data_IF_177311317019
#
_entry.id   IF_177311317019
#
_cell.length_a   1.000
_cell.length_b   1.000
_cell.length_c   1.000
_cell.angle_alpha   90.00
_cell.angle_beta   90.00
_cell.angle_gamma   90.00
#
_symmetry.space_group_name_H-M   'P 1'
#
loop_
_entity.id
_entity.type
_entity.pdbx_description
1 polymer ?
#
# COMPACT_ATOMS: atom_id res chain seq x y z
N UNK A 1 9.29 -0.48 15.34
CA UNK A 1 8.38 -0.53 16.53
C UNK A 1 7.38 0.49 17.21
N UNK A 2 7.47 1.78 16.82
CA UNK A 2 7.80 3.13 17.57
C UNK A 2 6.38 3.99 17.37
N UNK A 3 5.63 3.37 16.39
CA UNK A 3 4.48 4.41 16.11
C UNK A 3 2.80 3.97 16.30
N UNK A 4 2.90 2.93 16.87
CA UNK A 4 1.51 1.87 17.16
C UNK A 4 0.92 2.68 18.35
N UNK A 5 -0.07 3.14 18.45
CA UNK A 5 -0.41 4.04 19.23
C UNK A 5 -0.47 5.36 19.40
N UNK A 6 0.43 6.27 18.61
CA UNK A 6 1.02 7.86 18.41
C UNK A 6 0.23 8.70 17.64
N UNK A 7 0.35 9.24 17.78
CA UNK A 7 -0.87 10.26 16.64
C UNK A 7 0.12 10.60 15.85
N UNK A 8 -0.18 10.88 14.21
CA UNK A 8 0.51 10.72 13.66
C UNK A 8 0.24 12.28 13.09
N UNK A 9 1.73 13.17 13.11
CA UNK A 9 1.80 14.52 12.71
C UNK A 9 1.18 14.93 11.78
N UNK A 10 0.89 14.32 10.59
CA UNK A 10 0.01 14.86 9.40
C UNK A 10 -1.09 14.39 9.39
N UNK A 11 -1.71 13.42 9.93
CA UNK A 11 -3.54 12.95 10.95
C UNK A 11 -3.65 13.72 11.39
N UNK A 12 -4.00 15.12 11.77
CA UNK A 12 -4.36 15.98 12.87
C UNK A 12 -5.58 15.33 13.70
N UNK A 13 -5.61 14.96 14.85
CA UNK A 13 -6.33 13.79 15.98
C UNK A 13 -6.69 12.22 15.43
N UNK A 14 -6.17 11.98 14.19
CA UNK A 14 -6.37 10.38 14.19
C UNK A 14 -4.84 9.41 14.90
N UNK A 15 -5.48 8.63 15.38
CA UNK A 15 -4.24 8.02 15.64
C UNK A 15 -4.33 6.21 15.32
N UNK A 16 -2.84 5.88 15.13
CA UNK A 16 -2.46 4.47 14.47
C UNK A 16 -2.42 3.35 15.70
N UNK A 17 -3.69 2.74 14.73
CA UNK A 17 -3.95 1.11 15.65
C UNK A 17 -3.40 0.80 16.36
N UNK A 18 -3.15 0.95 17.98
CA UNK A 18 -2.38 -0.15 18.87
C UNK A 18 -2.62 -1.70 18.69
N UNK A 19 -2.01 -2.49 19.45
CA UNK A 19 -2.48 -3.40 19.41
C UNK A 19 -3.41 -4.16 19.10
N UNK A 20 -3.96 -3.78 20.38
CA UNK A 20 -5.61 -4.15 20.75
C UNK A 20 -6.32 -4.12 19.54
N UNK A 21 -6.56 -2.68 18.93
CA UNK A 21 -7.50 -2.69 17.70
C UNK A 21 -7.12 -3.24 16.87
N UNK A 22 -5.84 -3.64 16.61
CA UNK A 22 -5.53 -5.06 15.42
C UNK A 22 -6.04 -5.93 15.42
N UNK A 23 -5.97 -6.00 16.89
CA UNK A 23 -6.49 -8.06 17.32
C UNK A 23 -8.04 -7.82 17.04
N UNK A 24 -8.92 -7.02 17.35
CA UNK A 24 -10.54 -6.30 17.53
C UNK A 24 -10.51 -6.37 15.97
N UNK A 25 -9.81 -5.49 14.52
CA UNK A 25 -10.04 -5.65 13.36
C UNK A 25 -10.15 -7.09 13.05
N UNK A 26 -8.77 -7.91 13.60
CA UNK A 26 -8.89 -9.03 12.73
C UNK A 26 -9.81 -10.20 13.47
N UNK A 27 -10.17 -9.76 14.69
CA UNK A 27 -11.65 -10.58 15.06
C UNK A 27 -12.76 -10.80 14.74
N UNK A 28 -13.25 -8.91 13.65
CA UNK A 28 -14.51 -8.73 13.50
C UNK A 28 -13.75 -9.16 11.50
N UNK A 29 -12.72 -9.75 10.97
CA UNK A 29 -12.87 -10.41 9.92
C UNK A 29 -12.26 -9.75 9.02
N UNK A 30 -11.38 -8.30 9.35
CA UNK A 30 -10.25 -7.67 8.78
C UNK A 30 -8.72 -8.61 8.55
N UNK A 31 -8.88 -8.54 7.12
CA UNK A 31 -7.38 -9.11 6.95
C UNK A 31 -6.41 -8.46 7.24
N UNK A 32 -5.52 -8.79 8.26
CA UNK A 32 -4.44 -7.80 8.00
C UNK A 32 -3.07 -8.05 7.35
N UNK A 33 -2.66 -7.13 6.83
CA UNK A 33 -1.34 -7.55 5.82
C UNK A 33 -0.06 -6.71 6.41
N UNK A 34 1.08 -7.21 6.16
CA UNK A 34 2.19 -6.50 6.04
C UNK A 34 2.82 -5.17 5.38
N UNK A 35 3.53 -4.59 5.85
CA UNK A 35 4.06 -3.10 5.27
C UNK A 35 5.50 -2.67 5.11
N UNK A 36 6.42 -3.62 5.59
CA UNK A 36 7.78 -3.84 6.02
C UNK A 36 7.69 -2.68 7.83
N UNK A 37 8.97 -3.32 7.97
CA UNK A 37 8.89 -2.65 9.32
C UNK A 37 8.94 -0.93 9.62
N UNK A 38 10.29 -0.04 8.72
CA UNK A 38 10.01 0.78 9.01
C UNK A 38 9.76 1.93 7.89
N UNK A 39 8.47 1.09 6.92
CA UNK A 39 8.23 1.98 6.18
C UNK A 39 8.95 2.61 5.06
N UNK A 40 9.86 1.67 4.36
CA UNK A 40 11.41 2.39 3.62
C UNK A 40 11.29 1.75 2.36
N UNK A 41 11.84 2.40 0.98
CA UNK A 41 11.45 1.62 -0.36
C UNK A 41 12.35 0.69 -0.14
N UNK A 42 11.53 -0.35 -0.64
CA UNK A 42 12.80 -2.07 -0.22
C UNK A 42 13.36 -2.12 -1.44
N UNK A 43 13.02 -1.82 -2.71
CA UNK A 43 14.08 -1.86 -3.72
C UNK A 43 15.51 -0.73 -4.08
N UNK A 44 15.47 0.22 -2.44
CA UNK A 44 16.82 0.83 -2.51
C UNK A 44 17.58 0.01 -1.15
N UNK A 45 17.21 -1.26 -0.68
CA UNK A 45 17.79 -1.69 0.57
C UNK A 45 19.00 -2.81 -0.29
N UNK A 46 20.11 -3.50 0.29
CA UNK A 46 20.20 -4.49 -0.05
C UNK A 46 19.41 -5.93 0.03
N UNK A 47 19.73 -7.22 -0.49
CA UNK A 47 19.15 -8.28 -0.60
C UNK A 47 18.64 -8.28 1.02
N UNK A 48 19.63 -8.56 1.86
CA UNK A 48 19.79 -9.12 3.23
C UNK A 48 18.53 -8.16 4.07
N UNK A 49 18.95 -6.84 3.77
CA UNK A 49 18.08 -5.69 4.81
C UNK A 49 16.76 -6.15 3.95
N UNK A 50 16.42 -6.25 2.84
CA UNK A 50 15.11 -6.14 2.64
C UNK A 50 14.25 -7.56 2.84
N UNK A 51 15.23 -8.67 2.71
CA UNK A 51 14.35 -9.98 3.51
C UNK A 51 13.94 -9.67 4.69
N UNK A 52 15.07 -8.47 5.31
CA UNK A 52 14.88 -8.71 6.90
C UNK A 52 13.76 -7.80 7.02
N UNK A 53 13.65 -6.87 6.84
CA UNK A 53 12.25 -6.22 6.79
C UNK A 53 10.68 -6.41 6.36
N UNK A 54 10.71 -7.54 5.91
CA UNK A 54 9.77 -8.30 5.41
C UNK A 54 9.34 -9.24 6.55
N UNK A 55 10.56 -9.85 6.83
CA UNK A 55 10.29 -11.39 7.78
C UNK A 55 9.59 -10.61 8.83
N UNK A 56 10.48 -9.36 9.43
CA UNK A 56 10.05 -9.14 11.12
C UNK A 56 8.97 -8.42 11.07
N UNK A 57 8.34 -7.89 9.89
CA UNK A 57 7.00 -7.05 9.68
C UNK A 57 5.93 -8.38 9.68
N UNK A 58 6.38 -9.48 8.92
CA UNK A 58 5.45 -10.25 9.31
C UNK A 58 5.31 -11.37 10.88
N UNK A 59 6.22 -11.96 11.20
CA UNK A 59 6.53 -12.16 12.41
C UNK A 59 5.85 -11.10 13.84
N UNK A 60 6.39 -10.29 13.00
CA UNK A 60 5.31 -9.22 14.47
C UNK A 60 4.51 -9.58 14.57
N UNK A 61 3.37 -9.60 13.06
CA UNK A 61 1.83 -9.42 13.20
C UNK A 61 1.53 -10.76 13.28
N UNK A 62 2.05 -12.18 13.27
CA UNK A 62 1.93 -12.82 13.39
C UNK A 62 1.87 -13.44 14.87
N UNK A 63 2.74 -13.08 15.45
CA UNK A 63 3.10 -12.71 17.02
C UNK A 63 2.07 -12.19 18.00
N UNK A 64 1.81 -11.08 17.50
CA UNK A 64 0.73 -10.26 17.54
C UNK A 64 -0.82 -11.31 17.54
N UNK A 65 -1.18 -11.70 16.27
CA UNK A 65 -2.56 -12.24 16.20
C UNK A 65 -2.66 -13.76 16.71
N UNK A 66 -1.81 -14.39 16.59
CA UNK A 66 -1.73 -15.85 16.69
C UNK A 66 -2.09 -16.72 16.02
N UNK A 67 -1.88 -16.05 14.56
CA UNK A 67 -2.11 -16.77 13.21
C UNK A 67 -1.50 -15.95 11.98
N UNK A 68 -1.22 -17.06 10.66
CA UNK A 68 0.15 -16.62 9.93
C UNK A 68 -0.65 -15.01 9.39
N UNK A 69 0.64 -14.32 8.67
CA UNK A 69 0.05 -13.27 7.50
C UNK A 69 0.80 -13.94 6.36
N UNK A 70 -0.10 -13.63 5.51
CA UNK A 70 0.14 -13.97 4.44
C UNK A 70 -0.02 -13.45 3.42
N UNK A 71 -0.34 -11.69 3.74
CA UNK A 71 -0.12 -10.49 2.19
C UNK A 71 0.76 -9.74 2.93
N UNK A 72 1.36 -8.71 2.09
CA UNK A 72 1.73 -7.73 2.01
C UNK A 72 1.54 -6.45 1.34
N UNK A 73 1.75 -5.41 1.50
CA UNK A 73 2.03 -4.36 0.43
C UNK A 73 3.55 -3.79 0.50
N UNK A 74 3.60 -3.32 -0.97
CA UNK A 74 5.19 -2.55 -0.96
C UNK A 74 4.67 -1.21 -0.32
N UNK A 75 5.85 -0.59 0.17
CA UNK A 75 5.99 1.48 0.70
C UNK A 75 6.20 1.74 -0.35
N UNK A 76 5.50 2.55 -0.81
CA UNK A 76 5.24 3.91 -1.90
C UNK A 76 4.65 2.86 -3.13
N UNK A 77 4.69 1.71 -3.21
CA UNK A 77 4.24 1.01 -4.10
C UNK A 77 5.62 0.97 -4.82
N UNK A 78 6.27 0.55 -4.27
CA UNK A 78 7.76 0.52 -5.49
C UNK A 78 8.46 -1.13 -5.47
N UNK A 79 8.50 -1.25 -6.60
CA UNK A 79 8.38 -2.93 -6.67
C UNK A 79 9.49 -3.34 -7.97
N UNK A 80 10.38 -4.09 -7.77
CA UNK A 80 11.07 -4.70 -9.01
C UNK A 80 11.18 -6.25 -8.82
N UNK A 81 11.28 -7.08 -9.65
CA UNK A 81 11.30 -8.77 -9.36
C UNK A 81 12.49 -9.06 -9.01
N UNK A 82 13.65 -8.44 -8.09
CA UNK A 82 14.36 -9.28 -6.87
C UNK A 82 13.13 -9.22 -5.65
N UNK A 83 12.38 -7.65 -5.67
CA UNK A 83 12.05 -7.50 -4.49
C UNK A 83 10.26 -8.33 -4.33
N UNK A 84 10.11 -8.79 -5.50
CA UNK A 84 9.13 -9.63 -5.79
C UNK A 84 8.95 -11.30 -5.65
N UNK A 85 10.67 -11.21 -5.70
CA UNK A 85 10.85 -12.57 -5.32
C UNK A 85 11.71 -12.85 -3.57
N UNK A 86 12.00 -11.35 -3.52
CA UNK A 86 12.08 -11.56 -1.50
C UNK A 86 10.58 -11.56 -1.39
N UNK A 87 9.80 -11.57 -1.24
CA UNK A 87 8.25 -11.23 -0.46
C UNK A 87 7.74 -12.61 -0.56
N UNK A 88 8.11 -13.40 -1.76
CA UNK A 88 7.88 -14.58 -1.98
C UNK A 88 8.71 -15.62 -0.61
N UNK A 89 10.10 -15.04 -0.61
CA UNK A 89 11.09 -15.97 0.32
C UNK A 89 10.52 -15.18 1.41
N UNK A 90 10.35 -14.08 1.77
CA UNK A 90 10.01 -14.17 3.63
C UNK A 90 8.38 -15.18 3.24
N UNK A 91 8.18 -15.42 2.62
CA UNK A 91 6.44 -16.46 3.07
C UNK A 91 5.56 -15.97 2.74
N UNK A 92 5.24 -14.58 2.00
CA UNK A 92 4.14 -14.19 1.32
C UNK A 92 3.74 -14.79 0.47
N UNK A 93 2.18 -15.01 0.07
CA UNK A 93 1.17 -15.64 -0.72
C UNK A 93 1.05 -14.17 -1.93
N UNK A 94 0.86 -13.52 -1.23
CA UNK A 94 0.57 -11.88 -2.18
C UNK A 94 1.03 -10.97 -1.59
N UNK A 95 1.32 -9.91 -2.64
CA UNK A 95 1.70 -9.07 -2.58
C UNK A 95 1.31 -7.70 -3.60
N UNK A 96 0.96 -6.75 -2.34
CA UNK A 96 0.07 -5.53 -3.28
C UNK A 96 0.94 -4.42 -3.72
N UNK A 97 1.04 -4.34 -4.72
CA UNK A 97 1.71 -2.86 -5.83
C UNK A 97 0.72 -1.60 -5.68
N UNK A 98 1.40 -0.24 -6.18
CA UNK A 98 0.30 0.30 -6.28
C UNK A 98 -0.16 0.36 -8.15
N UNK A 99 -1.44 1.38 -8.35
CA UNK A 99 -1.38 1.48 -9.79
C UNK A 99 -0.63 1.16 -10.45
N UNK A 100 -0.83 0.56 -12.05
CA UNK A 100 0.08 0.66 -13.48
C UNK A 100 1.16 -0.40 -12.78
N UNK A 101 0.92 -1.49 -11.68
CA UNK A 101 1.93 -2.38 -11.45
C UNK A 101 2.32 -3.63 -12.66
N UNK A 102 1.22 -3.23 -13.76
CA UNK A 102 1.73 -4.04 -14.92
C UNK A 102 0.45 -5.29 -14.88
N UNK A 103 0.40 -6.85 -15.46
CA UNK A 103 0.08 -7.50 -15.45
C UNK A 103 -0.38 -8.47 -13.49
N UNK A 104 -1.39 -9.01 -13.41
CA UNK A 104 -1.96 -9.51 -12.25
C UNK A 104 -0.97 -10.54 -11.78
N UNK A 105 0.08 -10.37 -11.01
CA UNK A 105 0.56 -11.79 -10.29
C UNK A 105 0.44 -11.69 -8.51
N UNK A 106 0.77 -12.86 -8.21
CA UNK A 106 0.08 -12.80 -6.65
C UNK A 106 1.45 -11.91 -5.97
N UNK A 107 2.36 -11.53 -6.39
CA UNK A 107 3.55 -10.48 -6.14
C UNK A 107 3.56 -9.18 -6.26
N UNK A 108 2.16 -8.92 -7.31
CA UNK A 108 2.25 -7.28 -7.50
C UNK A 108 0.50 -7.66 -7.77
N UNK A 109 0.04 -7.52 -7.21
CA UNK A 109 -1.47 -7.47 -7.61
C UNK A 109 -1.89 -5.63 -7.14
N UNK A 110 -1.88 -4.98 -8.57
CA UNK A 110 -2.33 -3.46 -8.53
C UNK A 110 -3.44 -3.43 -7.75
N UNK A 111 -2.88 -2.16 -7.06
CA UNK A 111 -4.64 -1.35 -5.92
C UNK A 111 -4.69 -0.01 -6.87
N UNK A 112 -5.52 0.51 -6.97
CA UNK A 112 -6.55 1.75 -7.80
C UNK A 112 -6.49 2.36 -6.04
N UNK A 113 -5.81 3.87 -5.99
CA UNK A 113 -6.18 4.26 -4.68
C UNK A 113 -7.43 5.20 -4.55
N UNK A 114 -8.18 5.24 -4.19
CA UNK A 114 -9.62 6.07 -3.78
C UNK A 114 -9.63 6.94 -3.00
N UNK A 115 -9.72 8.55 -3.52
CA UNK A 115 -9.70 9.44 -2.81
C UNK A 115 -10.72 9.91 -2.42
N UNK A 116 -11.05 11.35 -1.15
CA UNK A 116 -12.30 11.26 -0.66
C UNK A 116 -12.79 12.07 -2.19
N UNK A 117 -11.92 12.89 -2.83
CA UNK A 117 -12.37 13.51 -4.02
C UNK A 117 -12.68 12.91 -5.00
N UNK A 118 -12.48 11.60 -5.09
CA UNK A 118 -13.20 10.95 -6.40
C UNK A 118 -14.57 10.97 -6.09
N UNK A 119 -15.17 11.15 -8.02
CA UNK A 119 -16.19 11.41 -8.10
C UNK A 119 -17.00 10.31 -8.52
N UNK A 120 -18.45 9.75 -7.98
CA UNK A 120 -19.12 8.56 -8.10
C UNK A 120 -18.70 7.80 -9.76
N UNK A 121 -18.50 8.52 -10.80
CA UNK A 121 -18.14 8.40 -12.05
C UNK A 121 -16.56 7.98 -11.88
N UNK A 122 -15.79 8.48 -11.65
CA UNK A 122 -14.35 8.33 -11.17
C UNK A 122 -14.15 6.71 -10.55
N UNK A 123 -14.88 6.87 -9.42
CA UNK A 123 -15.17 5.33 -8.56
C UNK A 123 -15.68 3.93 -9.78
N UNK A 124 -16.56 4.19 -10.52
CA UNK A 124 -17.20 3.19 -11.13
C UNK A 124 -15.70 2.61 -12.38
N UNK A 125 -15.85 3.90 -12.69
CA UNK A 125 -14.69 3.97 -13.82
C UNK A 125 -13.14 3.00 -13.39
N UNK A 126 -12.68 3.03 -12.39
CA UNK A 126 -11.54 2.44 -11.35
C UNK A 126 -12.16 1.18 -11.26
N UNK A 127 -13.46 0.66 -10.63
CA UNK A 127 -14.41 -0.65 -10.01
C UNK A 127 -14.00 -1.62 -11.13
N UNK A 128 -14.51 -0.62 -12.67
CA UNK A 128 -14.55 -1.14 -13.50
C UNK A 128 -13.31 -1.94 -14.60
N UNK A 129 -11.88 -1.50 -13.85
CA UNK A 129 -10.62 -1.03 -14.26
C UNK A 129 -10.34 -0.16 -15.79
N UNK A 130 -11.62 0.55 -15.90
CA UNK A 130 -11.37 1.35 -17.25
C UNK A 130 -10.87 2.58 -16.71
N UNK A 131 -10.51 2.64 -15.98
CA UNK A 131 -9.86 4.24 -15.31
C UNK A 131 -8.85 4.44 -16.36
N UNK A 132 -7.99 3.78 -16.13
CA UNK A 132 -6.66 3.63 -16.98
C UNK A 132 -6.68 3.74 -18.51
N UNK A 133 -7.10 2.93 -18.94
CA UNK A 133 -7.67 3.58 -20.22
C UNK A 133 -8.33 4.53 -20.77
N UNK A 134 -9.23 4.67 -20.07
CA UNK A 134 -10.20 5.80 -20.54
C UNK A 134 -9.26 7.52 -19.86
N UNK A 135 -8.74 7.14 -18.74
CA UNK A 135 -7.59 8.42 -18.77
C UNK A 135 -6.73 8.84 -19.70
N UNK A 136 -5.99 7.70 -19.97
CA UNK A 136 -5.26 7.98 -21.29
C UNK A 136 -5.17 8.55 -22.54
N UNK A 137 -6.78 7.79 -22.84
CA UNK A 137 -7.27 8.90 -23.88
C UNK A 137 -7.78 10.02 -23.94
N UNK A 138 -8.44 10.31 -22.80
CA UNK A 138 -8.85 11.91 -22.23
C UNK A 138 -8.18 12.58 -21.62
N UNK A 139 -7.24 12.13 -20.75
CA UNK A 139 -6.19 12.42 -19.55
C UNK A 139 -5.55 13.81 -20.18
N UNK A 140 -4.61 13.35 -21.76
CA UNK A 140 -3.81 14.60 -21.85
C UNK A 140 -4.72 16.10 -22.38
N UNK A 141 -6.07 15.63 -22.97
CA UNK A 141 -6.92 17.17 -23.60
C UNK A 141 -7.93 16.64 -23.17
N UNK A 142 -8.21 16.66 -21.76
CA UNK A 142 -9.55 16.72 -21.00
C UNK A 142 -9.88 17.40 -20.01
N UNK A 143 -11.14 18.50 -19.61
CA UNK A 143 -11.41 19.13 -18.83
C UNK A 143 -11.28 18.88 -17.28
N UNK A 144 -10.48 17.66 -17.12
CA UNK A 144 -10.69 17.22 -15.49
C UNK A 144 -8.63 17.35 -14.93
N UNK A 145 -8.40 18.41 -15.80
CA UNK A 145 -6.81 19.03 -15.43
C UNK A 145 -7.13 19.87 -14.21
N UNK A 146 -7.44 19.43 -12.86
CA UNK A 146 -7.43 20.29 -11.83
C UNK A 146 -6.38 21.58 -12.06
N UNK A 147 -6.73 23.34 -11.87
CA UNK A 147 -5.79 23.97 -11.64
C UNK A 147 -5.03 23.86 -11.24
N UNK A 148 -3.74 23.73 -11.61
CA UNK A 148 -2.16 23.80 -10.21
C UNK A 148 -2.42 25.44 -9.88
N UNK A 149 -2.86 25.55 -8.86
CA UNK A 149 -2.68 27.20 -8.20
C UNK A 149 -1.56 27.66 -8.70
N UNK A 150 -0.87 28.53 -9.15
CA UNK A 150 0.53 28.42 -9.37
C UNK A 150 0.77 29.60 -8.01
N UNK A 151 1.69 28.64 -7.86
CA UNK A 151 2.73 29.51 -6.72
C UNK A 151 3.19 30.69 -7.43
N UNK A 152 2.84 32.40 -7.06
CA UNK A 152 3.77 32.94 -7.02
C UNK A 152 4.59 32.78 -6.46
N UNK A 153 5.99 33.54 -7.24
CA UNK A 153 7.49 33.64 -6.44
C UNK A 153 7.44 35.45 -5.84
N UNK A 154 7.22 35.57 -4.53
CA UNK A 154 8.07 36.63 -4.00
C UNK A 154 9.20 36.37 -2.92
#
# INVERSE_FOLDING_TARGET
>A
TGLMGKPHPDLAGELIAGPEEIRELAQAGVEIGAHSVDHVALTQLDRAAALDQMRRSRATLEDLLGAPVTTMAYPFGALDEPTMQLAAEAGYDVACACSGAGPWRPMSLPREPVHASASPLRLRLKMAGLYGPVYAVVGEHGPLRGRRRGSTPT
#
